data_IF_631534506346
#
_entry.id   IF_631534506346
#
_cell.length_a   1.000
_cell.length_b   1.000
_cell.length_c   1.000
_cell.angle_alpha   90.00
_cell.angle_beta   90.00
_cell.angle_gamma   90.00
#
_symmetry.space_group_name_H-M   'P 1'
#
loop_
_entity.id
_entity.type
_entity.pdbx_description
1 polymer ?
#
# COMPACT_ATOMS: atom_id res chain seq x y z
N UNK A 1 -3.87 -4.00 13.29
CA UNK A 1 -4.46 -3.81 12.54
C UNK A 1 -5.63 -3.09 12.34
N UNK A 2 -5.89 -1.68 12.04
CA UNK A 2 -7.11 -1.16 11.90
C UNK A 2 -8.06 -1.87 11.04
N UNK A 3 -9.59 -1.75 11.14
CA UNK A 3 -10.28 -2.64 10.22
C UNK A 3 -10.39 -1.98 9.09
N UNK A 4 -9.81 -1.42 8.23
CA UNK A 4 -9.69 -0.48 6.69
C UNK A 4 -8.30 -1.48 6.36
N UNK A 5 -7.43 -1.94 7.03
CA UNK A 5 -6.08 -2.66 6.96
C UNK A 5 -6.59 -3.89 7.13
N UNK A 6 -7.50 -4.43 8.15
CA UNK A 6 -7.90 -6.10 7.95
C UNK A 6 -8.77 -6.42 6.72
N UNK A 7 -9.04 -5.40 6.16
CA UNK A 7 -10.15 -5.35 5.01
C UNK A 7 -9.55 -5.45 4.04
N UNK A 8 -8.53 -4.77 3.64
CA UNK A 8 -7.50 -4.74 2.45
C UNK A 8 -6.79 -6.14 2.65
N UNK A 9 -6.47 -6.53 4.08
CA UNK A 9 -5.71 -7.77 3.99
C UNK A 9 -6.73 -9.03 3.17
N UNK A 10 -7.92 -8.71 3.25
CA UNK A 10 -8.76 -9.80 3.09
C UNK A 10 -8.70 -10.15 2.27
N UNK A 11 -8.26 -9.06 0.77
CA UNK A 11 -8.59 -9.44 -0.71
C UNK A 11 -6.70 -9.23 -0.97
N UNK A 12 -5.73 -8.85 -0.21
CA UNK A 12 -4.68 -8.91 -0.34
C UNK A 12 -3.88 -10.50 -0.23
N UNK A 13 -4.14 -11.14 0.42
CA UNK A 13 -3.58 -12.37 1.19
C UNK A 13 -3.94 -13.15 0.12
N UNK A 14 -3.02 -14.08 0.44
CA UNK A 14 -3.28 -15.80 -1.15
C UNK A 14 -3.27 -15.27 -2.28
N UNK A 15 -2.18 -14.22 -2.63
CA UNK A 15 -2.28 -13.74 -4.22
C UNK A 15 -3.40 -13.34 -4.26
N UNK A 16 -4.24 -12.91 -3.75
CA UNK A 16 -6.07 -12.53 -4.05
C UNK A 16 -5.69 -11.11 -5.18
N UNK A 17 -4.39 -10.70 -5.25
CA UNK A 17 -4.66 -9.91 -6.50
C UNK A 17 -3.98 -10.10 -7.46
N UNK A 18 -2.96 -11.23 -7.31
CA UNK A 18 -1.97 -11.71 -8.37
C UNK A 18 -0.60 -11.98 -7.49
N UNK A 19 0.27 -10.67 -7.14
CA UNK A 19 1.03 -10.97 -6.75
C UNK A 19 1.11 -11.32 -4.71
N UNK A 20 2.29 -11.73 -4.63
CA UNK A 20 2.22 -12.00 -2.86
C UNK A 20 2.51 -10.69 -2.38
N UNK A 21 1.71 -10.55 -1.78
CA UNK A 21 1.65 -9.35 -0.81
C UNK A 21 1.68 -9.55 0.91
N UNK A 22 2.49 -9.05 1.56
CA UNK A 22 2.90 -9.28 2.71
C UNK A 22 3.09 -7.86 3.75
N UNK A 23 2.05 -8.05 4.81
CA UNK A 23 1.91 -6.96 6.09
C UNK A 23 2.87 -6.56 6.92
N UNK A 24 3.14 -5.63 7.16
CA UNK A 24 3.60 -4.60 8.06
C UNK A 24 5.38 -5.08 7.92
N UNK A 25 5.66 -5.10 6.74
CA UNK A 25 7.11 -5.03 6.18
C UNK A 25 8.01 -3.72 6.57
N UNK A 26 9.05 -4.21 6.98
CA UNK A 26 10.19 -3.77 7.15
C UNK A 26 10.64 -3.05 5.75
N UNK A 27 11.21 -1.62 5.48
CA UNK A 27 11.60 -1.59 4.27
C UNK A 27 12.60 -0.36 4.65
N UNK A 28 14.22 -0.34 5.10
CA UNK A 28 15.30 0.02 5.53
C UNK A 28 14.25 0.82 6.87
N UNK A 29 14.56 2.28 7.50
CA UNK A 29 13.97 2.37 8.45
C UNK A 29 12.06 2.73 8.80
N UNK A 30 12.03 2.15 7.82
CA UNK A 30 10.34 2.62 8.00
C UNK A 30 9.10 0.70 7.63
N UNK A 31 8.35 1.19 8.50
CA UNK A 31 7.37 -0.56 8.24
C UNK A 31 6.27 0.01 7.58
N UNK A 32 6.01 -0.66 6.63
CA UNK A 32 4.90 -0.56 5.11
C UNK A 32 3.83 -0.99 5.67
N UNK A 33 3.05 -0.70 5.34
CA UNK A 33 1.39 -1.42 5.89
C UNK A 33 1.16 -3.20 5.11
N UNK A 34 1.42 -2.41 3.64
CA UNK A 34 2.01 -3.45 2.78
C UNK A 34 2.97 -3.87 1.66
N UNK A 35 3.00 -5.07 1.60
CA UNK A 35 4.25 -4.84 0.01
C UNK A 35 4.26 -6.14 -0.91
N UNK A 36 4.43 -5.89 -2.05
CA UNK A 36 4.39 -7.04 -3.24
C UNK A 36 6.27 -6.41 -3.56
N UNK A 37 7.28 -7.32 -2.85
CA UNK A 37 8.65 -7.01 -2.71
C UNK A 37 9.34 -7.46 -4.30
N UNK A 38 8.45 -8.47 -5.09
CA UNK A 38 8.91 -8.67 -6.12
C UNK A 38 8.43 -7.54 -7.59
N UNK A 39 7.51 -7.12 -7.05
CA UNK A 39 6.82 -5.80 -7.86
C UNK A 39 6.95 -5.14 -7.41
N UNK A 40 7.60 -4.89 -6.61
CA UNK A 40 8.08 -3.18 -5.94
C UNK A 40 7.02 -2.25 -6.01
N UNK A 41 5.99 -2.97 -5.24
CA UNK A 41 4.45 -2.31 -4.76
C UNK A 41 4.62 -1.87 -3.32
N UNK A 42 4.37 -0.92 -2.66
CA UNK A 42 4.34 -0.51 -1.57
C UNK A 42 2.51 -0.07 -1.55
N UNK A 43 1.83 -0.38 -0.45
CA UNK A 43 0.06 -0.05 -0.09
C UNK A 43 0.44 0.66 1.35
N UNK A 44 -0.03 1.40 1.45
CA UNK A 44 -0.50 2.33 2.63
C UNK A 44 -1.92 3.08 3.22
N UNK A 45 -2.34 2.48 3.89
CA UNK A 45 -3.35 2.78 4.64
C UNK A 45 -3.56 4.18 5.38
N UNK A 46 -3.77 5.13 5.02
CA UNK A 46 -3.94 6.24 5.90
C UNK A 46 -5.14 6.73 6.82
N UNK A 47 -4.96 7.13 7.58
CA UNK A 47 -6.04 7.33 9.10
C UNK A 47 -6.45 8.71 8.34
N UNK A 48 -6.12 9.84 8.06
CA UNK A 48 -6.49 11.20 7.87
C UNK A 48 -5.75 12.22 8.81
N UNK A 49 -4.84 11.68 9.33
CA UNK A 49 -3.96 12.49 10.19
C UNK A 49 -3.35 13.50 9.55
N UNK A 50 -3.37 15.19 9.32
CA UNK A 50 -2.81 15.80 8.83
C UNK A 50 -1.39 16.21 9.57
N UNK A 51 -1.22 15.88 10.83
CA UNK A 51 -0.13 16.16 11.38
C UNK A 51 1.06 14.82 10.32
N UNK A 52 0.61 13.89 9.98
CA UNK A 52 2.09 13.14 9.25
C UNK A 52 2.26 13.53 7.59
N UNK A 53 1.55 14.70 7.31
CA UNK A 53 1.94 14.59 5.82
C UNK A 53 3.53 14.78 5.39
N UNK A 54 4.45 15.83 6.00
CA UNK A 54 6.00 16.18 5.87
C UNK A 54 6.45 14.70 6.46
N UNK A 55 5.90 13.84 7.25
CA UNK A 55 7.06 12.90 7.88
C UNK A 55 6.80 11.59 6.46
N UNK A 56 5.35 11.45 6.07
CA UNK A 56 4.87 11.02 4.81
C UNK A 56 5.59 11.08 3.38
N UNK A 57 5.70 12.22 3.13
CA UNK A 57 6.68 12.99 1.77
C UNK A 57 8.23 12.07 1.62
N UNK A 58 8.90 12.23 3.39
CA UNK A 58 9.98 11.55 3.29
C UNK A 58 10.38 10.26 3.32
N UNK A 59 9.34 9.63 3.58
CA UNK A 59 8.77 8.26 3.44
C UNK A 59 8.81 7.71 2.19
N UNK A 60 7.88 8.46 1.89
CA UNK A 60 7.37 7.87 0.46
C UNK A 60 8.62 8.36 -0.84
N UNK A 61 9.89 8.79 -0.60
CA UNK A 61 11.00 9.26 -1.59
C UNK A 61 11.91 8.80 -0.72
N UNK A 62 12.03 8.12 0.30
CA UNK A 62 13.04 6.96 0.14
C UNK A 62 12.40 5.82 -0.65
N UNK A 63 11.07 5.21 -0.02
CA UNK A 63 10.80 3.77 -0.87
C UNK A 63 11.04 4.54 -2.01
N UNK A 64 10.29 5.16 -2.82
CA UNK A 64 10.22 5.82 -4.43
C UNK A 64 11.97 5.66 -4.64
N UNK A 65 13.21 6.13 -3.87
CA UNK A 65 14.60 5.89 -4.00
C UNK A 65 15.01 4.42 -4.53
N UNK A 66 14.14 3.77 -3.60
CA UNK A 66 14.07 2.13 -3.31
C UNK A 66 14.11 1.08 -4.63
N UNK A 67 12.98 1.68 -5.35
CA UNK A 67 12.40 1.55 -6.57
C UNK A 67 10.90 0.48 -6.28
N UNK A 68 10.08 1.50 -5.28
CA UNK A 68 8.97 1.02 -4.91
C UNK A 68 7.85 2.52 -5.50
N UNK A 69 6.98 1.80 -6.15
CA UNK A 69 6.03 2.32 -6.01
C UNK A 69 4.57 2.61 -5.36
N UNK A 70 4.96 3.45 -4.16
CA UNK A 70 3.80 3.51 -3.28
C UNK A 70 2.58 4.21 -3.09
N UNK A 71 1.37 3.43 -3.28
CA UNK A 71 0.08 3.75 -3.58
C UNK A 71 -1.33 3.90 -1.94
N UNK A 72 -1.28 4.82 -1.95
CA UNK A 72 -2.09 5.44 -0.51
C UNK A 72 -3.50 5.90 -0.73
N UNK A 73 -3.61 4.94 0.36
CA UNK A 73 -5.50 5.07 0.30
C UNK A 73 -5.80 5.43 1.71
N UNK A 74 -7.24 6.45 1.81
CA UNK A 74 -7.51 6.51 2.96
C UNK A 74 -8.32 5.17 3.80
N UNK A 75 -8.27 5.50 4.93
CA UNK A 75 -9.35 4.31 5.47
C UNK A 75 -10.47 3.99 4.79
N UNK A 76 -11.17 5.50 4.94
CA UNK A 76 -12.85 5.46 4.59
C UNK A 76 -12.57 4.87 2.93
N UNK A 77 -11.84 5.56 2.22
CA UNK A 77 -11.87 4.53 0.98
C UNK A 77 -11.93 3.06 0.83
N UNK A 78 -10.98 2.18 1.37
CA UNK A 78 -10.99 1.16 1.75
C UNK A 78 -12.46 0.92 2.36
N UNK A 79 -12.67 0.63 3.22
CA UNK A 79 -14.65 0.87 4.05
C UNK A 79 -15.26 0.66 3.26
N UNK A 80 -15.05 2.21 2.23
CA UNK A 80 -17.05 2.14 1.33
C UNK A 80 -16.70 2.17 -0.06
N UNK A 81 -15.06 1.81 -0.43
CA UNK A 81 -15.29 1.59 -1.96
C UNK A 81 -13.57 0.64 -2.29
N UNK A 82 -13.84 -0.31 -1.71
CA UNK A 82 -12.94 -1.50 -1.77
C UNK A 82 -13.03 -1.63 -2.98
N UNK A 83 -13.88 -1.99 -3.58
CA UNK A 83 -13.53 -2.53 -5.02
C UNK A 83 -12.66 -1.59 -5.59
N UNK A 84 -13.26 -0.01 -6.21
CA UNK A 84 -12.22 0.42 -6.79
C UNK A 84 -10.80 0.61 -6.17
N UNK A 85 -10.98 0.35 -4.39
CA UNK A 85 -9.38 0.16 -3.88
C UNK A 85 -8.77 -0.60 -4.93
N UNK A 86 -9.15 -1.83 -5.06
CA UNK A 86 -9.04 -3.09 -5.61
C UNK A 86 -8.23 -2.98 -7.27
N UNK A 87 -9.08 -2.77 -8.08
CA UNK A 87 -8.91 -2.09 -9.01
C UNK A 87 -7.76 -1.58 -9.22
N UNK A 88 -7.19 -0.26 -8.59
CA UNK A 88 -6.57 0.45 -8.81
C UNK A 88 -4.85 -0.20 -7.86
N UNK A 89 -5.44 -1.00 -7.11
CA UNK A 89 -3.75 -1.84 -6.91
C UNK A 89 -3.74 -2.97 -8.17
N UNK A 90 -4.36 -3.56 -9.03
CA UNK A 90 -4.39 -4.67 -9.80
C UNK A 90 -3.54 -4.01 -10.46
N UNK A 91 -3.86 -2.43 -10.83
CA UNK A 91 -3.92 -1.87 -12.49
C UNK A 91 -2.08 -1.48 -11.98
N UNK A 92 -1.42 -1.32 -11.15
CA UNK A 92 -0.72 -0.85 -10.25
C UNK A 92 0.65 -2.08 -10.40
N UNK A 93 0.21 -3.04 -9.90
CA UNK A 93 0.84 -4.59 -10.11
C UNK A 93 0.94 -4.61 -11.78
N UNK A 94 0.33 -4.68 -12.80
CA UNK A 94 0.17 -5.47 -13.73
C UNK A 94 0.92 -4.33 -14.86
N UNK A 95 0.59 -3.17 -14.43
CA UNK A 95 1.51 -2.41 -15.35
C UNK A 95 2.53 -1.69 -14.81
N UNK A 96 3.81 -2.12 -15.01
CA UNK A 96 5.18 -2.32 -14.58
C UNK A 96 5.72 -0.39 -15.01
N UNK A 97 5.19 -0.36 -15.80
CA UNK A 97 5.77 1.37 -16.17
C UNK A 97 5.75 1.82 -15.45
N UNK A 98 5.91 3.19 -15.56
CA UNK A 98 6.79 4.27 -16.63
C UNK A 98 8.17 4.31 -16.90
#
# INVERSE_FOLDING_TARGET
MTDAERRLWSVLRNRGVGPKFRRQVPIGPFIVDFAAIDECVVIEVDGGQHAESVRDQGRDRYLEAQGFRVLRFWNTEVLTNLEGVVTAIRRAVVDPSP
#
